data_IF_239149035049
#
_entry.id   IF_239149035049
#
_cell.length_a   1.000
_cell.length_b   1.000
_cell.length_c   1.000
_cell.angle_alpha   90.00
_cell.angle_beta   90.00
_cell.angle_gamma   90.00
#
_symmetry.space_group_name_H-M   'P 1'
#
loop_
_entity.id
_entity.type
_entity.pdbx_description
1 polymer ?
#
# COMPACT_ATOMS: atom_id res chain seq x y z
N UNK A 1 -17.00 11.97 4.04
CA UNK A 1 -15.84 11.46 4.37
C UNK A 1 -14.89 12.25 3.41
N UNK A 2 -13.53 12.02 4.15
CA UNK A 2 -12.48 13.24 3.97
C UNK A 2 -11.69 12.38 2.95
N UNK A 3 -11.27 12.75 1.67
CA UNK A 3 -10.45 12.54 0.74
C UNK A 3 -8.78 12.24 0.83
N UNK A 4 -8.02 11.14 0.41
CA UNK A 4 -6.74 10.86 0.92
C UNK A 4 -5.36 11.95 0.53
N UNK A 5 -5.84 12.72 -0.61
CA UNK A 5 -5.51 14.42 -0.68
C UNK A 5 -5.90 15.20 -0.50
N UNK A 6 -6.09 16.50 -0.40
CA UNK A 6 -6.64 17.69 -0.38
C UNK A 6 -6.10 18.22 -1.95
N UNK A 7 -6.66 19.76 -1.94
CA UNK A 7 -6.15 21.01 -2.95
C UNK A 7 -4.79 21.15 -3.00
N UNK A 8 -3.96 21.10 -1.67
CA UNK A 8 -2.55 21.82 -1.20
C UNK A 8 -1.54 20.63 -1.68
N UNK A 9 -2.38 19.02 -2.02
CA UNK A 9 -1.24 18.31 -2.04
C UNK A 9 -1.21 18.16 -3.64
N UNK A 10 -2.89 18.26 -4.08
CA UNK A 10 -2.42 18.22 -5.70
C UNK A 10 -1.80 19.64 -6.57
N UNK A 11 -1.66 20.84 -5.48
CA UNK A 11 -0.83 21.82 -5.92
C UNK A 11 0.51 21.64 -5.50
N UNK A 12 0.87 20.83 -4.62
CA UNK A 12 2.32 20.57 -4.83
C UNK A 12 2.90 19.46 -5.82
N UNK A 13 2.33 19.03 -6.57
CA UNK A 13 2.00 17.93 -7.34
C UNK A 13 2.41 18.56 -9.01
N UNK A 14 1.14 18.95 -9.26
CA UNK A 14 0.75 19.76 -10.65
C UNK A 14 0.86 21.02 -10.73
N UNK A 15 1.05 21.39 -11.81
CA UNK A 15 1.44 22.38 -11.86
C UNK A 15 -0.30 23.66 -11.76
N UNK A 16 -0.48 24.81 -11.04
CA UNK A 16 -1.68 25.08 -11.01
C UNK A 16 -2.46 25.64 -12.36
N UNK A 17 -1.18 26.56 -13.45
CA UNK A 17 -1.84 27.15 -14.60
C UNK A 17 -2.84 25.56 -14.91
N UNK A 18 -2.26 24.46 -15.25
CA UNK A 18 -2.95 23.11 -16.11
C UNK A 18 -4.16 22.98 -15.19
N UNK A 19 -4.01 22.75 -13.93
CA UNK A 19 -5.20 22.45 -13.17
C UNK A 19 -6.07 23.43 -13.28
N UNK A 20 -5.58 24.42 -12.99
CA UNK A 20 -6.93 25.98 -13.49
C UNK A 20 -7.56 25.59 -14.80
N UNK A 21 -6.86 25.24 -15.55
CA UNK A 21 -7.76 25.48 -17.43
C UNK A 21 -8.16 24.00 -17.18
N UNK A 22 -7.84 22.91 -16.40
CA UNK A 22 -8.79 21.22 -16.60
C UNK A 22 -9.76 21.58 -15.98
N UNK A 23 -10.25 22.49 -14.57
CA UNK A 23 -10.75 22.46 -13.58
C UNK A 23 -12.00 23.73 -14.46
N UNK A 24 -11.54 24.51 -15.11
CA UNK A 24 -12.83 25.66 -15.72
C UNK A 24 -13.40 24.86 -16.67
N UNK A 25 -14.56 25.35 -16.23
CA UNK A 25 -16.05 25.25 -17.39
C UNK A 25 -17.00 26.47 -18.49
N UNK A 26 -16.06 27.41 -17.85
CA UNK A 26 -16.88 28.53 -18.28
C UNK A 26 -15.58 29.37 -19.10
N UNK A 27 -14.72 28.65 -19.23
CA UNK A 27 -13.84 29.39 -19.91
C UNK A 27 -12.38 29.92 -18.89
N UNK A 28 -13.50 30.69 -18.30
CA UNK A 28 -12.29 31.34 -16.70
C UNK A 28 -11.61 30.77 -16.15
N UNK A 29 -9.97 30.46 -16.19
CA UNK A 29 -9.56 29.84 -15.15
C UNK A 29 -9.73 30.27 -13.94
N UNK A 30 -9.59 28.69 -13.05
CA UNK A 30 -9.83 28.65 -11.97
C UNK A 30 -8.25 29.21 -11.17
N UNK A 31 -8.20 30.15 -10.23
CA UNK A 31 -7.06 30.88 -9.44
C UNK A 31 -6.88 29.87 -8.54
N UNK A 32 -5.26 29.18 -8.06
CA UNK A 32 -5.02 28.99 -6.92
C UNK A 32 -5.98 29.15 -5.77
N UNK A 33 -6.73 29.99 -5.33
CA UNK A 33 -7.60 30.84 -4.19
C UNK A 33 -8.51 30.00 -3.97
N UNK A 34 -9.45 29.82 -5.38
CA UNK A 34 -10.21 29.18 -5.68
C UNK A 34 -10.48 27.53 -6.00
N UNK A 35 -9.37 27.22 -5.96
CA UNK A 35 -9.09 25.48 -6.02
C UNK A 35 -9.59 24.61 -4.93
N UNK A 36 -9.52 25.15 -3.61
CA UNK A 36 -9.91 24.44 -2.35
C UNK A 36 -11.48 24.17 -2.46
N UNK A 37 -12.29 25.53 -2.94
CA UNK A 37 -13.47 25.57 -3.44
C UNK A 37 -14.58 25.07 -4.34
N UNK A 38 -13.42 24.26 -4.85
CA UNK A 38 -13.57 23.84 -6.55
C UNK A 38 -14.51 22.58 -6.12
N UNK A 39 -15.91 22.55 -6.59
CA UNK A 39 -16.73 21.27 -6.81
C UNK A 39 -16.07 19.87 -7.19
N UNK A 40 -15.64 20.32 -8.13
CA UNK A 40 -15.34 19.26 -9.11
C UNK A 40 -14.07 18.42 -9.01
N UNK A 41 -12.82 19.49 -8.42
CA UNK A 41 -11.20 18.94 -7.84
C UNK A 41 -12.05 17.77 -6.15
N UNK A 42 -12.81 18.57 -5.45
CA UNK A 42 -13.25 18.19 -3.97
C UNK A 42 -14.05 16.67 -5.29
N UNK A 43 -15.12 16.62 -6.02
CA UNK A 43 -15.85 14.92 -6.45
C UNK A 43 -14.33 14.64 -6.71
N UNK A 44 -13.75 14.76 -7.78
CA UNK A 44 -12.39 13.75 -8.49
C UNK A 44 -11.92 12.81 -7.49
N UNK A 45 -10.99 14.23 -6.52
CA UNK A 45 -10.74 13.71 -5.13
C UNK A 45 -11.35 12.49 -4.64
N UNK A 46 -12.34 12.24 -4.04
CA UNK A 46 -13.07 11.87 -3.14
C UNK A 46 -13.96 10.04 -4.45
N UNK A 47 -13.64 10.59 -5.60
CA UNK A 47 -13.90 9.36 -6.54
C UNK A 47 -12.58 8.77 -6.45
N UNK A 48 -11.30 9.52 -6.70
CA UNK A 48 -10.23 8.64 -6.51
C UNK A 48 -9.83 7.52 -5.30
N UNK A 49 -9.89 8.94 -3.96
CA UNK A 49 -10.01 7.73 -2.49
C UNK A 49 -11.02 6.44 -2.47
N UNK A 50 -12.23 6.27 -3.30
CA UNK A 50 -12.91 5.52 -3.09
C UNK A 50 -12.44 4.36 -4.27
N UNK A 51 -11.89 4.74 -5.44
CA UNK A 51 -11.18 3.83 -5.99
C UNK A 51 -10.18 3.19 -5.56
N UNK A 52 -8.97 3.57 -4.85
CA UNK A 52 -7.72 2.88 -4.08
C UNK A 52 -8.57 2.45 -3.16
N UNK A 53 -9.58 2.75 -2.25
CA UNK A 53 -9.94 1.78 -1.21
C UNK A 53 -10.67 0.71 -1.53
N UNK A 54 -11.03 0.78 -2.92
CA UNK A 54 -11.93 -0.57 -3.39
C UNK A 54 -10.67 -1.71 -3.92
N UNK A 55 -9.62 -1.09 -4.54
CA UNK A 55 -8.38 -1.80 -4.81
C UNK A 55 -7.70 -2.57 -4.00
N UNK A 56 -7.56 -1.75 -2.83
CA UNK A 56 -6.56 -2.12 -1.37
C UNK A 56 -7.75 -3.26 -0.44
N UNK A 57 -9.05 -2.90 -0.54
CA UNK A 57 -9.84 -3.74 -0.45
C UNK A 57 -10.10 -5.27 -0.72
N UNK A 58 -10.22 -5.37 -1.73
CA UNK A 58 -9.62 -6.39 -2.89
C UNK A 58 -8.60 -7.06 -2.34
N UNK A 59 -7.58 -6.58 -1.74
CA UNK A 59 -6.46 -7.73 -2.16
C UNK A 59 -6.46 -7.87 -0.40
N UNK A 60 -7.61 -7.63 0.66
CA UNK A 60 -7.84 -8.18 1.91
C UNK A 60 -6.40 -8.05 3.21
N UNK A 61 -5.40 -7.78 1.78
CA UNK A 61 -4.36 -7.18 3.05
C UNK A 61 -4.40 -6.03 3.96
N UNK A 62 -4.71 -5.04 3.98
CA UNK A 62 -5.91 -4.15 4.73
C UNK A 62 -7.18 -3.77 5.26
N UNK A 63 -7.15 -3.58 6.73
CA UNK A 63 -8.12 -3.23 6.79
C UNK A 63 -8.89 -1.87 6.72
N UNK A 64 -9.32 -1.12 7.28
CA UNK A 64 -10.61 -0.01 6.69
C UNK A 64 -9.88 0.64 8.15
N UNK A 65 -9.94 0.10 9.56
CA UNK A 65 -8.83 0.76 10.35
C UNK A 65 -7.15 1.29 9.78
N UNK A 66 -6.41 0.38 9.43
CA UNK A 66 -5.21 0.63 8.64
C UNK A 66 -5.15 1.88 8.10
N UNK A 67 -6.15 1.75 7.17
CA UNK A 67 -6.13 2.52 6.14
C UNK A 67 -6.56 4.55 7.09
N UNK A 68 -7.29 4.41 7.60
CA UNK A 68 -7.79 5.03 8.49
C UNK A 68 -6.41 6.08 9.02
N UNK A 69 -5.68 5.01 9.60
CA UNK A 69 -4.70 5.53 10.38
C UNK A 69 -3.59 5.85 9.54
N UNK A 70 -3.59 5.71 8.40
CA UNK A 70 -2.48 5.68 6.97
C UNK A 70 -2.93 7.35 6.79
N UNK A 71 -4.12 7.46 7.27
CA UNK A 71 -4.04 9.09 6.88
C UNK A 71 -3.99 9.90 7.61
N UNK A 72 -3.95 9.86 8.87
CA UNK A 72 -3.29 10.57 10.09
C UNK A 72 -2.27 11.12 9.96
N UNK A 73 -1.29 11.94 9.21
CA UNK A 73 -0.19 12.61 9.57
C UNK A 73 0.52 12.62 11.02
N UNK A 74 0.92 11.71 11.48
CA UNK A 74 1.04 11.66 12.79
C UNK A 74 0.96 10.62 13.70
N UNK A 75 0.65 9.21 13.26
CA UNK A 75 0.57 7.86 13.79
C UNK A 75 2.09 7.29 14.22
N UNK A 76 2.03 6.81 15.47
CA UNK A 76 3.49 6.24 15.54
C UNK A 76 3.98 4.83 15.08
N UNK A 77 3.06 4.19 14.70
CA UNK A 77 2.72 3.10 13.66
C UNK A 77 3.44 2.92 12.35
N UNK A 78 2.94 4.08 11.52
CA UNK A 78 3.29 4.07 10.25
C UNK A 78 3.84 5.60 9.66
N UNK A 79 4.69 5.02 8.29
CA UNK A 79 5.42 5.69 8.24
C UNK A 79 5.13 6.92 7.30
N UNK A 80 5.57 8.49 7.60
CA UNK A 80 5.08 9.52 6.85
C UNK A 80 4.93 9.52 5.47
N UNK A 81 6.10 8.33 5.12
CA UNK A 81 6.40 8.38 3.70
C UNK A 81 5.45 7.44 2.89
N UNK A 82 4.52 6.44 3.63
CA UNK A 82 3.44 5.63 2.89
C UNK A 82 2.39 6.44 2.68
N UNK A 83 2.19 7.56 4.16
CA UNK A 83 1.15 8.50 3.63
C UNK A 83 1.41 9.17 2.16
N UNK A 84 2.29 9.86 2.29
CA UNK A 84 2.37 10.73 0.75
C UNK A 84 2.49 10.51 -0.06
N UNK A 85 3.00 8.57 -0.46
CA UNK A 85 2.58 8.38 -1.29
C UNK A 85 0.91 8.03 -2.08
N UNK A 86 0.48 7.38 -1.02
CA UNK A 86 -0.55 7.47 -1.40
C UNK A 86 -1.36 8.61 -1.40
N UNK A 87 -1.02 9.69 -0.58
CA UNK A 87 -1.30 11.41 -1.57
C UNK A 87 -1.00 10.94 -3.20
N UNK A 88 0.20 10.60 -3.56
CA UNK A 88 0.58 10.41 -4.66
C UNK A 88 0.03 10.19 -5.02
N UNK A 89 -0.57 8.84 -5.50
CA UNK A 89 -1.72 8.25 -5.91
C UNK A 89 -3.05 8.19 -6.52
N UNK A 90 -3.50 9.30 -5.25
CA UNK A 90 -4.79 9.99 -5.18
C UNK A 90 -4.72 11.03 -5.77
N UNK A 91 -3.39 11.53 -6.30
CA UNK A 91 -3.36 13.08 -7.15
C UNK A 91 -3.72 12.70 -8.29
N UNK A 92 -2.95 11.53 -8.63
CA UNK A 92 -2.81 11.01 -9.61
C UNK A 92 -4.32 10.45 -10.78
N UNK A 93 -4.85 9.52 -9.59
CA UNK A 93 -5.85 8.82 -10.33
C UNK A 93 -7.01 10.22 -10.62
N UNK A 94 -6.93 10.90 -9.21
CA UNK A 94 -8.05 12.55 -9.77
C UNK A 94 -8.13 13.22 -10.71
N UNK A 95 -6.60 13.70 -11.07
CA UNK A 95 -6.36 14.54 -12.14
C UNK A 95 -6.33 13.41 -13.41
N UNK A 96 -6.71 11.99 -13.84
CA UNK A 96 -6.71 11.58 -14.75
C UNK A 96 -8.40 11.69 -14.97
N UNK A 97 -9.21 11.72 -14.35
CA UNK A 97 -10.42 11.49 -13.54
C UNK A 97 -11.25 13.32 -14.50
N UNK A 98 -10.73 14.20 -13.69
CA UNK A 98 -10.82 15.43 -14.26
C UNK A 98 -10.05 15.68 -15.94
N UNK A 99 -9.08 14.98 -16.29
CA UNK A 99 -8.76 15.16 -17.63
C UNK A 99 -9.89 14.78 -18.89
N UNK A 100 -10.22 12.91 -18.21
CA UNK A 100 -11.08 12.49 -18.74
C UNK A 100 -12.33 13.14 -19.27
N UNK A 101 -13.03 14.15 -17.78
CA UNK A 101 -14.42 14.48 -17.87
C UNK A 101 -14.37 15.78 -19.26
N UNK A 102 -12.99 16.12 -19.65
CA UNK A 102 -13.80 17.32 -20.84
C UNK A 102 -13.77 17.14 -21.83
N UNK A 103 -14.59 17.79 -23.07
CA UNK A 103 -14.81 17.25 -24.34
C UNK A 103 -13.28 17.76 -25.55
N UNK A 104 -12.90 16.94 -25.94
CA UNK A 104 -11.48 16.89 -26.62
C UNK A 104 -11.64 17.66 -28.46
N UNK A 105 -11.10 18.42 -28.20
CA UNK A 105 -10.56 19.39 -29.37
C UNK A 105 -9.39 19.19 -29.60
N UNK A 106 -8.95 17.83 -30.10
CA UNK A 106 -7.68 17.78 -30.47
C UNK A 106 -7.18 16.46 -30.52
N UNK A 107 -5.82 16.29 -31.50
CA UNK A 107 -4.91 14.84 -31.35
C UNK A 107 -4.34 14.56 -30.26
N UNK A 108 -4.74 14.77 -29.21
CA UNK A 108 -3.68 14.21 -28.27
C UNK A 108 -4.41 13.26 -27.77
N UNK A 109 -4.46 11.82 -28.70
CA UNK A 109 -4.83 10.64 -28.28
C UNK A 109 -3.51 9.98 -27.71
N UNK A 110 -2.86 10.01 -28.20
CA UNK A 110 -1.33 9.01 -27.43
C UNK A 110 -1.26 9.14 -25.83
N UNK A 111 -1.45 10.57 -25.52
CA UNK A 111 -0.93 11.56 -24.12
C UNK A 111 -1.98 11.11 -23.03
N UNK A 112 -3.32 11.01 -24.06
CA UNK A 112 -4.32 10.35 -22.79
C UNK A 112 -4.06 8.64 -22.23
N UNK A 113 -3.60 7.92 -23.42
CA UNK A 113 -3.40 6.23 -23.69
C UNK A 113 -2.35 6.25 -22.71
N UNK A 114 -1.80 6.92 -22.52
CA UNK A 114 -0.51 6.88 -21.34
C UNK A 114 -0.91 7.16 -19.89
N UNK A 115 -1.65 8.45 -19.77
CA UNK A 115 -1.92 8.43 -18.17
C UNK A 115 -2.85 8.14 -18.06
N UNK A 116 -3.84 7.49 -18.65
CA UNK A 116 -4.60 6.13 -18.45
C UNK A 116 -3.78 5.02 -17.59
N UNK A 117 -2.61 4.69 -18.56
CA UNK A 117 -2.17 3.12 -18.79
C UNK A 117 -1.21 3.30 -16.91
N UNK A 118 -1.14 4.54 -16.85
CA UNK A 118 -0.31 4.85 -15.85
C UNK A 118 -1.09 4.64 -14.32
N UNK A 119 -2.55 5.38 -14.46
CA UNK A 119 -3.48 5.69 -13.51
C UNK A 119 -4.02 3.82 -13.30
N UNK A 120 -3.99 3.07 -14.13
CA UNK A 120 -4.55 2.07 -14.27
C UNK A 120 -3.54 0.58 -13.56
N UNK A 121 -2.60 0.78 -13.76
CA UNK A 121 -1.25 0.26 -14.00
C UNK A 121 -0.58 0.54 -12.14
N UNK A 122 -1.04 1.87 -11.83
CA UNK A 122 -1.05 2.12 -9.79
C UNK A 122 -2.10 1.19 -9.30
N UNK A 123 -3.22 1.42 -10.00
CA UNK A 123 -4.33 0.65 -9.07
C UNK A 123 -3.90 -1.43 -9.42
N UNK A 124 -3.55 -1.22 -10.52
CA UNK A 124 -2.55 -2.75 -10.89
C UNK A 124 -2.32 -2.88 -9.75
N UNK A 125 -1.21 -2.70 -9.52
CA UNK A 125 -0.01 -2.92 -8.35
C UNK A 125 -0.25 -3.09 -7.06
N UNK A 126 -1.10 -1.93 -6.93
CA UNK A 126 -2.04 -2.10 -5.38
C UNK A 126 -2.91 -2.99 -5.09
N UNK A 127 -3.59 -3.65 -6.35
CA UNK A 127 -4.52 -5.16 -5.94
C UNK A 127 -3.78 -5.97 -6.57
N UNK A 128 -2.50 -5.95 -6.74
CA UNK A 128 -1.89 -7.46 -6.50
C UNK A 128 -1.05 -7.53 -5.99
N UNK A 129 -0.83 -6.23 -4.92
CA UNK A 129 0.22 -6.57 -3.55
C UNK A 129 1.59 -5.95 -4.02
N UNK A 130 1.83 -6.31 -5.21
CA UNK A 130 3.13 -5.74 -5.64
C UNK A 130 3.84 -4.81 -4.63
N UNK A 131 3.16 -3.96 -4.42
CA UNK A 131 3.46 -2.42 -3.89
C UNK A 131 2.62 -2.59 -2.43
N UNK A 132 3.22 -2.68 -0.97
CA UNK A 132 3.09 -2.90 0.26
C UNK A 132 3.46 -1.73 1.65
N UNK A 133 2.57 -1.24 1.78
CA UNK A 133 2.73 -0.39 2.89
C UNK A 133 3.11 -0.85 3.94
N UNK A 134 3.93 -0.37 4.50
CA UNK A 134 4.52 -0.67 6.03
C UNK A 134 3.88 -0.64 6.90
N UNK A 135 2.83 -1.41 7.12
CA UNK A 135 1.97 -1.73 8.41
C UNK A 135 2.14 -3.05 9.27
N UNK A 136 2.43 -2.57 10.65
CA UNK A 136 3.39 -3.65 11.62
C UNK A 136 2.71 -5.01 11.48
N UNK A 137 1.29 -5.29 11.20
CA UNK A 137 0.40 -6.06 11.10
C UNK A 137 0.90 -7.22 9.60
N UNK A 138 0.98 -6.67 8.55
CA UNK A 138 1.81 -7.39 7.41
C UNK A 138 3.19 -7.14 7.34
N UNK A 139 4.07 -6.62 8.11
CA UNK A 139 5.46 -7.25 8.16
C UNK A 139 5.55 -8.15 9.26
N UNK A 140 4.95 -8.41 10.18
CA UNK A 140 4.37 -9.66 10.98
C UNK A 140 4.42 -10.86 10.23
N UNK A 141 3.33 -10.63 9.44
CA UNK A 141 2.54 -12.04 8.52
C UNK A 141 4.01 -12.33 7.15
N UNK A 142 4.79 -11.42 7.32
CA UNK A 142 5.68 -11.60 5.90
C UNK A 142 7.20 -12.29 6.49
N UNK A 143 7.28 -12.43 7.78
CA UNK A 143 8.33 -12.81 8.50
C UNK A 143 7.88 -14.13 9.12
N UNK A 144 8.18 -15.41 8.32
CA UNK A 144 7.95 -16.32 8.91
C UNK A 144 8.70 -16.63 10.02
N UNK A 145 8.01 -16.39 11.38
CA UNK A 145 8.55 -17.04 12.68
C UNK A 145 8.93 -18.16 12.92
N UNK A 146 10.48 -19.05 12.49
CA UNK A 146 10.68 -19.74 12.63
C UNK A 146 11.46 -20.01 13.84
N UNK A 147 9.97 -20.40 14.94
CA UNK A 147 10.79 -20.84 16.16
C UNK A 147 11.20 -21.92 16.12
N UNK A 148 12.57 -21.92 16.00
CA UNK A 148 13.26 -23.02 16.13
C UNK A 148 13.12 -23.19 17.65
N UNK A 149 12.41 -24.55 18.12
CA UNK A 149 12.74 -25.01 19.55
C UNK A 149 13.82 -25.25 20.34
N UNK A 150 14.29 -24.46 21.09
CA UNK A 150 15.33 -24.47 21.70
C UNK A 150 15.38 -25.90 22.64
N UNK A 151 16.37 -26.29 22.83
CA UNK A 151 16.55 -27.72 23.41
C UNK A 151 16.19 -27.47 24.65
N UNK A 152 16.46 -26.57 25.17
CA UNK A 152 15.98 -26.36 26.60
C UNK A 152 13.80 -26.39 26.74
N UNK A 153 13.58 -25.98 25.72
CA UNK A 153 11.64 -25.85 25.60
C UNK A 153 11.67 -27.48 25.49
N UNK A 154 12.42 -28.11 24.97
CA UNK A 154 12.00 -29.55 24.71
C UNK A 154 11.91 -30.18 25.58
N UNK A 155 12.91 -29.98 26.10
CA UNK A 155 13.38 -30.58 27.59
C UNK A 155 12.37 -30.36 28.69
N UNK A 156 12.37 -29.38 28.61
CA UNK A 156 10.90 -28.38 29.98
C UNK A 156 9.39 -28.70 29.70
N UNK A 157 9.74 -28.38 28.74
CA UNK A 157 7.89 -28.20 28.09
C UNK A 157 7.63 -28.98 27.39
N UNK A 158 7.90 -29.37 26.70
CA UNK A 158 7.00 -30.96 26.01
C UNK A 158 7.59 -32.49 26.49
N UNK A 159 7.89 -32.21 27.05
CA UNK A 159 8.43 -33.49 27.83
C UNK A 159 8.54 -34.71 27.12
N UNK A 160 9.43 -34.60 25.62
CA UNK A 160 9.43 -35.39 24.33
C UNK A 160 10.97 -35.98 25.30
N UNK A 161 11.13 -37.08 25.75
CA UNK A 161 11.88 -38.01 25.64
C UNK A 161 12.58 -37.86 24.76
N UNK A 162 13.80 -37.05 24.53
CA UNK A 162 15.03 -37.71 23.54
C UNK A 162 14.76 -38.47 23.62
N UNK A 163 14.45 -39.20 22.04
CA UNK A 163 13.75 -40.92 22.10
C UNK A 163 15.43 -41.50 22.31
N UNK A 164 15.61 -42.37 23.53
CA UNK A 164 16.62 -42.76 23.90
C UNK A 164 16.70 -43.95 23.58
N UNK A 165 16.62 -44.19 21.97
CA UNK A 165 17.81 -44.97 21.14
C UNK A 165 19.11 -44.48 21.40
N UNK A 166 19.05 -44.18 22.81
CA UNK A 166 21.05 -43.73 22.96
C UNK A 166 21.77 -45.48 22.88
N UNK A 167 21.74 -45.47 21.40
CA UNK A 167 22.98 -46.26 20.80
C UNK A 167 23.65 -47.39 21.74
N UNK A 168 23.07 -48.33 21.51
CA UNK A 168 23.06 -49.77 22.13
C UNK A 168 23.17 -50.78 20.89
N UNK A 169 23.18 -50.17 19.65
CA UNK A 169 22.59 -51.04 18.24
C UNK A 169 23.88 -51.97 17.97
N UNK A 170 25.12 -51.46 18.59
CA UNK A 170 25.98 -52.07 18.20
C UNK A 170 26.83 -52.80 19.34
N UNK A 171 27.11 -54.45 18.93
CA UNK A 171 27.68 -55.28 20.34
C UNK A 171 28.77 -54.63 20.25
N UNK A 172 29.69 -53.92 21.52
CA UNK A 172 30.88 -54.22 21.77
C UNK A 172 31.49 -55.78 21.90
N UNK A 173 32.51 -56.09 20.87
CA UNK A 173 33.31 -56.83 21.25
C UNK A 173 34.19 -56.80 22.82
N UNK A 174 33.81 -58.07 23.77
CA UNK A 174 34.47 -58.31 24.72
C UNK A 174 35.52 -58.71 24.40
N UNK A 175 36.54 -58.56 24.60
CA UNK A 175 37.87 -58.89 24.38
C UNK A 175 38.20 -59.50 25.48
N UNK A 176 38.72 -61.15 25.49
CA UNK A 176 38.87 -62.05 26.21
C UNK A 176 40.82 -61.20 26.89
N UNK A 177 40.91 -61.54 27.77
CA UNK A 177 41.93 -61.52 28.03
C UNK A 177 42.99 -62.57 28.49
N UNK A 178 43.48 -63.03 28.25
CA UNK A 178 44.16 -63.97 28.08
C UNK A 178 45.19 -64.25 29.39
N UNK A 179 45.05 -64.95 30.59
CA UNK A 179 46.49 -64.64 31.63
C UNK A 179 47.33 -65.07 31.10
#
# INVERSE_FOLDING_TARGET
MAAFADSADMLARYDARTLGDLLADDGTRVTTGNMAANTRLSAALKSATGRLKAAVLRAERYTVDDIANMQSSGHANYDEESSEYLKTLTCDVAFWEIWKAKPHRGNHASDRKEAREASDLAIAAMTSGAEVFNVPRITDAGTPKVATVTRAEIESEWMLAVDQARGRFYPRRRSYRSG
#
